data_IF_794489129404
#
_entry.id   IF_794489129404
#
_cell.length_a   1.000
_cell.length_b   1.000
_cell.length_c   1.000
_cell.angle_alpha   90.00
_cell.angle_beta   90.00
_cell.angle_gamma   90.00
#
_symmetry.space_group_name_H-M   'P 1'
#
loop_
_entity.id
_entity.type
_entity.pdbx_description
1 polymer ?
#
# COMPACT_ATOMS: atom_id res chain seq x y z
N UNK A 1 23.76 -23.88 -3.50
CA UNK A 1 22.58 -24.20 -3.64
C UNK A 1 22.51 -22.84 -5.32
N UNK A 2 22.18 -23.24 -5.95
CA UNK A 2 21.93 -23.22 -7.00
C UNK A 2 20.46 -22.18 -7.76
N UNK A 3 20.56 -20.64 -6.97
CA UNK A 3 19.39 -20.20 -6.94
C UNK A 3 18.93 -20.39 -8.24
N UNK A 4 17.63 -20.99 -8.91
CA UNK A 4 16.95 -20.82 -10.05
C UNK A 4 16.48 -19.46 -10.39
N UNK A 5 17.33 -18.56 -11.18
CA UNK A 5 16.58 -17.66 -11.38
C UNK A 5 15.65 -17.38 -12.57
N UNK A 6 14.82 -17.67 -12.38
CA UNK A 6 13.40 -17.32 -12.87
C UNK A 6 13.36 -15.95 -13.02
N UNK A 7 13.47 -16.24 -14.81
CA UNK A 7 13.70 -15.11 -15.71
C UNK A 7 12.01 -14.98 -16.68
N UNK A 8 11.76 -13.88 -16.42
CA UNK A 8 10.30 -13.89 -17.28
C UNK A 8 11.27 -14.36 -18.73
N UNK A 9 10.62 -14.79 -19.89
CA UNK A 9 10.33 -14.66 -21.06
C UNK A 9 9.93 -13.99 -22.06
N UNK A 10 9.28 -13.14 -21.84
CA UNK A 10 8.53 -11.84 -22.59
C UNK A 10 8.46 -10.47 -21.27
N UNK A 11 8.34 -9.53 -21.81
CA UNK A 11 8.14 -8.36 -20.70
C UNK A 11 6.53 -8.45 -20.03
N UNK A 12 6.73 -8.08 -19.25
CA UNK A 12 5.04 -8.24 -18.72
C UNK A 12 4.36 -7.30 -18.92
N UNK A 13 2.89 -7.40 -19.29
CA UNK A 13 2.22 -6.07 -19.80
C UNK A 13 1.81 -5.84 -19.50
N UNK A 14 1.63 -4.19 -19.59
CA UNK A 14 1.10 -2.97 -18.76
C UNK A 14 -0.43 -3.63 -18.24
N UNK A 15 -0.77 -3.17 -16.91
CA UNK A 15 -2.36 -3.39 -16.50
C UNK A 15 -3.01 -2.07 -16.86
N UNK A 16 -3.84 -2.27 -17.37
CA UNK A 16 -4.98 -1.23 -18.04
C UNK A 16 -6.34 -1.00 -16.83
N UNK A 17 -6.34 0.31 -16.61
CA UNK A 17 -7.69 0.49 -15.38
C UNK A 17 -8.69 1.07 -16.84
N UNK A 18 -9.97 0.45 -16.86
CA UNK A 18 -10.56 0.38 -17.84
C UNK A 18 -11.76 1.62 -17.02
N UNK A 19 -11.68 2.56 -17.47
CA UNK A 19 -12.96 3.88 -17.24
C UNK A 19 -13.90 3.58 -17.76
N UNK A 20 -15.41 3.24 -16.48
CA UNK A 20 -16.66 3.04 -17.09
C UNK A 20 -17.18 4.65 -16.98
N UNK A 21 -17.65 4.43 -18.45
CA UNK A 21 -18.21 6.29 -18.73
C UNK A 21 -17.58 6.79 -18.72
N UNK A 22 -16.83 7.62 -19.32
CA UNK A 22 -16.74 9.64 -19.88
C UNK A 22 -15.73 9.91 -18.57
N UNK A 23 -14.72 10.62 -19.41
CA UNK A 23 -13.89 11.63 -18.37
C UNK A 23 -12.35 11.84 -18.56
N UNK A 24 -11.69 10.86 -18.78
CA UNK A 24 -10.22 10.95 -19.39
C UNK A 24 -10.12 11.34 -21.03
N UNK A 25 -9.40 12.43 -21.48
CA UNK A 25 -9.12 12.45 -22.75
C UNK A 25 -8.64 11.10 -23.45
N UNK A 26 -8.03 10.21 -22.60
CA UNK A 26 -7.48 8.95 -23.18
C UNK A 26 -7.91 7.63 -22.64
N UNK A 27 -9.35 7.89 -22.21
CA UNK A 27 -9.45 6.25 -22.36
C UNK A 27 -9.33 5.51 -20.72
N UNK A 28 -8.74 5.56 -19.62
CA UNK A 28 -8.14 5.05 -18.61
C UNK A 28 -6.72 5.88 -18.04
N UNK A 29 -6.56 4.83 -16.93
CA UNK A 29 -5.21 4.85 -16.53
C UNK A 29 -4.62 3.20 -16.47
N UNK A 30 -3.16 3.59 -17.24
CA UNK A 30 -2.32 2.44 -17.88
C UNK A 30 -1.11 2.63 -16.67
N UNK A 31 -0.85 1.44 -15.77
CA UNK A 31 0.21 0.91 -15.13
C UNK A 31 1.20 0.46 -16.09
N UNK A 32 2.25 0.95 -15.88
CA UNK A 32 3.53 0.09 -16.60
C UNK A 32 4.89 0.47 -16.02
N UNK A 33 5.44 -1.04 -15.56
CA UNK A 33 5.07 -2.00 -14.98
C UNK A 33 4.07 -2.14 -13.83
N UNK A 34 3.24 -3.24 -14.19
CA UNK A 34 1.79 -3.20 -13.04
C UNK A 34 2.23 -3.69 -12.10
N UNK A 35 3.20 -2.47 -11.35
CA UNK A 35 3.35 -2.40 -9.95
C UNK A 35 2.89 -1.25 -8.98
N UNK A 36 1.96 -1.99 -8.18
CA UNK A 36 1.29 -0.78 -7.14
C UNK A 36 1.92 -0.71 -5.47
N UNK A 37 2.79 0.61 -5.25
CA UNK A 37 3.21 0.77 -3.70
C UNK A 37 1.91 0.52 -3.21
N UNK A 38 1.97 -0.15 -2.31
CA UNK A 38 0.66 -0.34 -0.99
C UNK A 38 0.76 1.05 0.11
N UNK A 39 -0.74 1.03 0.12
CA UNK A 39 -0.52 2.01 1.30
C UNK A 39 -0.08 1.57 2.64
N UNK A 40 0.81 2.62 3.30
CA UNK A 40 1.49 2.24 3.98
C UNK A 40 1.01 3.33 5.36
N UNK A 41 0.56 3.43 6.29
CA UNK A 41 0.12 4.61 7.38
C UNK A 41 1.27 5.00 8.26
N UNK A 42 1.42 6.54 7.94
CA UNK A 42 3.26 6.78 8.31
C UNK A 42 4.16 6.77 7.68
N UNK A 43 4.02 6.10 6.58
CA UNK A 43 5.22 5.42 5.36
C UNK A 43 4.91 5.86 3.92
N UNK A 44 3.92 5.92 3.21
CA UNK A 44 3.14 6.62 1.89
C UNK A 44 2.79 8.23 2.20
N UNK A 45 3.32 9.07 2.73
CA UNK A 45 3.34 10.26 2.19
C UNK A 45 3.91 10.81 1.39
N UNK A 46 3.81 11.89 0.92
CA UNK A 46 3.46 12.26 -1.02
C UNK A 46 5.47 12.27 -0.96
N UNK A 47 6.40 12.52 0.05
CA UNK A 47 7.45 12.41 -0.08
C UNK A 47 8.09 10.94 -0.31
N UNK A 48 7.34 9.93 0.26
CA UNK A 48 7.92 8.49 0.45
C UNK A 48 7.43 8.54 -1.38
N UNK A 49 6.44 8.64 -1.62
CA UNK A 49 5.66 7.86 -3.32
C UNK A 49 6.38 8.39 -4.20
N UNK A 50 7.57 10.08 -4.11
CA UNK A 50 7.75 10.42 -4.88
C UNK A 50 8.79 9.81 -5.12
N UNK A 51 9.73 9.40 -4.18
CA UNK A 51 11.09 9.08 -3.76
C UNK A 51 11.30 7.47 -4.62
N UNK A 52 9.90 6.60 -4.27
CA UNK A 52 9.79 6.13 -4.89
C UNK A 52 9.24 6.01 -6.34
N UNK A 53 8.55 6.81 -6.56
CA UNK A 53 8.76 7.09 -8.18
C UNK A 53 9.78 7.52 -9.15
N UNK A 54 10.80 8.21 -8.17
CA UNK A 54 12.16 8.30 -8.96
C UNK A 54 12.83 7.39 -9.30
N UNK A 55 12.81 6.24 -8.77
CA UNK A 55 13.35 4.69 -9.03
C UNK A 55 12.78 3.98 -9.95
N UNK A 56 11.57 4.07 -10.14
CA UNK A 56 10.64 3.04 -11.34
C UNK A 56 9.15 3.78 -11.39
N UNK A 57 9.09 3.06 -12.79
CA UNK A 57 7.01 3.41 -12.84
C UNK A 57 6.43 2.50 -11.77
N UNK A 58 5.16 2.87 -12.31
CA UNK A 58 4.13 2.20 -11.45
C UNK A 58 3.02 2.96 -11.03
N UNK A 59 1.51 2.71 -10.13
CA UNK A 59 0.73 3.16 -8.97
C UNK A 59 1.80 3.56 -8.01
N UNK A 60 1.37 4.74 -7.31
CA UNK A 60 1.70 5.28 -5.86
C UNK A 60 0.39 5.67 -5.25
N UNK A 61 -0.06 4.68 -4.47
CA UNK A 61 -1.46 4.61 -3.50
C UNK A 61 -0.95 5.69 -2.17
N UNK A 62 -1.70 6.51 -1.75
CA UNK A 62 -1.34 7.57 -0.63
C UNK A 62 -1.57 6.35 0.64
N UNK A 63 -1.09 7.20 1.74
CA UNK A 63 -1.90 6.46 2.68
C UNK A 63 -3.20 6.48 2.84
N UNK A 64 -3.79 5.73 3.53
CA UNK A 64 -5.24 5.16 4.41
C UNK A 64 -6.16 7.03 4.54
N UNK A 65 -7.06 7.23 4.23
CA UNK A 65 -7.02 8.71 4.54
C UNK A 65 -8.82 8.08 5.16
N UNK A 66 -8.96 8.90 6.29
CA UNK A 66 -10.82 8.47 6.89
C UNK A 66 -11.33 9.47 6.24
N UNK A 67 -12.64 8.88 5.56
CA UNK A 67 -13.40 9.28 4.58
C UNK A 67 -13.90 10.31 5.34
N UNK A 68 -14.47 10.39 6.45
CA UNK A 68 -15.71 11.62 7.84
C UNK A 68 -13.82 12.56 7.53
N UNK A 69 -12.96 11.98 8.23
CA UNK A 69 -12.03 13.63 8.40
C UNK A 69 -11.63 14.37 7.01
N UNK A 70 -11.84 13.51 5.97
CA UNK A 70 -11.79 14.90 4.67
C UNK A 70 -12.51 15.60 4.15
N UNK A 71 -13.79 14.73 4.48
CA UNK A 71 -15.04 15.81 4.04
C UNK A 71 -15.31 16.96 5.17
N UNK A 72 -14.87 16.30 6.90
CA UNK A 72 -14.82 17.41 7.46
C UNK A 72 -13.46 18.39 7.52
N UNK A 73 -12.34 18.12 6.79
CA UNK A 73 -11.57 19.15 5.85
C UNK A 73 -10.33 19.28 7.21
N UNK A 74 -10.22 18.20 7.88
CA UNK A 74 -8.86 18.06 8.79
C UNK A 74 -7.78 18.53 8.15
N UNK A 75 -7.02 19.30 8.93
CA UNK A 75 -5.51 19.83 7.93
C UNK A 75 -4.72 18.46 7.43
N UNK A 76 -4.54 17.87 8.52
CA UNK A 76 -3.61 16.61 8.85
C UNK A 76 -4.17 15.47 7.22
N UNK A 77 -5.27 15.41 7.36
CA UNK A 77 -6.27 14.56 6.21
C UNK A 77 -5.78 15.38 4.83
N UNK A 78 -5.98 16.14 4.92
CA UNK A 78 -6.05 17.42 3.28
C UNK A 78 -4.77 17.54 2.89
N UNK A 79 -3.78 17.43 3.69
CA UNK A 79 -2.19 17.16 3.58
C UNK A 79 -2.02 16.22 3.17
N UNK A 80 -2.47 14.61 3.23
CA UNK A 80 -2.34 13.31 2.90
C UNK A 80 -2.84 13.50 1.28
N UNK A 81 -3.79 14.24 1.12
CA UNK A 81 -4.20 13.96 -0.23
C UNK A 81 -3.09 14.31 -0.73
N UNK A 82 -3.41 15.88 -0.80
CA UNK A 82 -2.11 16.62 -1.81
C UNK A 82 -1.52 15.65 -2.25
N UNK A 83 -1.36 15.43 -3.71
CA UNK A 83 -0.32 14.81 -4.55
C UNK A 83 1.42 15.49 -4.61
N UNK A 84 2.49 14.29 -4.59
CA UNK A 84 3.76 15.23 -4.65
C UNK A 84 4.11 15.95 -6.19
N UNK A 85 4.65 16.88 -6.23
CA UNK A 85 4.92 17.66 -7.29
C UNK A 85 5.60 16.86 -8.92
N UNK A 86 4.35 16.75 -9.86
CA UNK A 86 4.14 16.02 -10.90
C UNK A 86 3.52 14.56 -10.97
N UNK A 87 3.16 14.53 -9.46
CA UNK A 87 2.79 13.04 -9.27
C UNK A 87 1.08 12.50 -10.14
N UNK A 88 1.40 11.91 -10.94
CA UNK A 88 0.10 11.22 -11.81
C UNK A 88 0.15 9.62 -12.38
N UNK A 89 -0.65 8.90 -12.04
CA UNK A 89 -2.09 9.61 -11.22
C UNK A 89 -2.07 9.45 -10.26
N UNK A 90 -2.45 10.26 -9.61
CA UNK A 90 -3.01 10.38 -8.11
C UNK A 90 -3.73 9.49 -7.65
N UNK A 91 -3.47 8.61 -6.60
CA UNK A 91 -4.16 7.39 -6.33
C UNK A 91 -4.47 7.54 -4.53
N UNK A 92 -5.61 7.66 -4.36
CA UNK A 92 -5.82 7.82 -3.03
C UNK A 92 -6.47 6.70 -2.36
N UNK A 93 -6.27 6.38 -1.12
CA UNK A 93 -6.95 5.60 -0.24
C UNK A 93 -7.80 5.71 0.86
N UNK A 94 -9.47 5.39 0.29
CA UNK A 94 -9.82 6.15 1.77
C UNK A 94 -10.45 4.75 2.42
N UNK A 95 -10.92 5.08 3.71
CA UNK A 95 -11.53 3.94 4.65
C UNK A 95 -12.84 4.95 5.45
N UNK A 96 -13.63 4.17 5.55
CA UNK A 96 -14.56 4.35 6.48
C UNK A 96 -15.40 3.00 6.89
N UNK A 97 -16.46 2.24 7.83
CA UNK A 97 -17.02 1.64 8.11
C UNK A 97 -18.66 1.84 8.06
N UNK A 98 -18.88 3.75 7.09
CA UNK A 98 -20.32 4.28 7.25
C UNK A 98 -20.16 4.31 5.15
N UNK A 99 -20.74 4.32 4.90
CA UNK A 99 -21.44 4.16 2.93
C UNK A 99 -21.71 5.58 3.18
N UNK A 100 -22.17 6.47 3.56
CA UNK A 100 -22.19 7.72 3.84
C UNK A 100 -21.14 8.49 3.60
N UNK A 101 -20.10 8.30 4.57
CA UNK A 101 -18.96 9.02 4.60
C UNK A 101 -18.17 9.19 2.91
N UNK A 102 -18.64 7.56 2.94
CA UNK A 102 -17.84 7.45 1.25
C UNK A 102 -18.21 7.95 -0.03
N UNK A 103 -19.66 7.46 0.09
CA UNK A 103 -20.29 8.75 -1.08
C UNK A 103 -19.84 9.86 -0.87
N UNK A 104 -19.88 10.50 0.27
CA UNK A 104 -19.17 12.19 0.70
C UNK A 104 -18.00 12.52 0.08
N UNK A 105 -17.26 11.62 0.50
CA UNK A 105 -15.55 11.65 0.32
C UNK A 105 -15.22 11.57 -1.35
N UNK A 106 -15.71 10.50 -1.54
CA UNK A 106 -16.01 10.64 -3.09
C UNK A 106 -16.47 11.33 -4.09
N UNK A 107 -17.86 12.15 -3.70
CA UNK A 107 -18.07 13.15 -4.26
C UNK A 107 -17.19 14.47 -4.37
N UNK A 108 -16.65 14.68 -2.63
CA UNK A 108 -15.55 15.69 -2.69
C UNK A 108 -14.40 15.64 -3.78
N UNK A 109 -13.94 14.12 -3.91
CA UNK A 109 -12.93 14.19 -4.18
C UNK A 109 -13.23 14.00 -6.20
N UNK A 110 -14.12 13.81 -6.34
CA UNK A 110 -14.66 14.12 -7.85
C UNK A 110 -14.90 15.77 -8.21
N UNK A 111 -15.34 16.25 -7.07
CA UNK A 111 -15.84 17.82 -7.60
C UNK A 111 -14.93 18.39 -7.51
N UNK A 112 -13.82 18.38 -6.10
CA UNK A 112 -12.29 19.29 -6.54
C UNK A 112 -11.45 18.40 -7.05
N UNK A 113 -11.74 17.49 -8.35
CA UNK A 113 -10.51 16.76 -8.56
C UNK A 113 -9.36 16.38 -8.13
N UNK A 114 -9.93 15.80 -6.91
CA UNK A 114 -8.53 15.30 -6.28
C UNK A 114 -7.98 14.48 -6.34
N UNK A 115 -8.16 13.33 -7.36
CA UNK A 115 -7.36 12.07 -7.32
C UNK A 115 -8.16 11.92 -9.20
N UNK A 116 -7.39 10.70 -9.25
CA UNK A 116 -7.62 10.22 -10.65
C UNK A 116 -7.68 8.70 -10.09
N UNK A 117 -7.78 7.87 -8.98
CA UNK A 117 -7.84 6.74 -8.72
C UNK A 117 -8.12 6.67 -7.19
N UNK A 118 -9.25 5.64 -6.97
CA UNK A 118 -9.63 5.45 -5.68
C UNK A 118 -9.20 4.08 -5.08
N UNK A 119 -8.74 3.57 -3.82
CA UNK A 119 -8.80 2.57 -3.59
C UNK A 119 -9.26 2.34 -2.18
N UNK A 120 -9.92 1.16 -1.83
CA UNK A 120 -10.77 1.06 -0.37
C UNK A 120 -9.98 0.20 0.20
N UNK A 121 -10.07 0.70 1.40
CA UNK A 121 -9.25 -0.21 2.81
C UNK A 121 -9.72 -1.50 3.30
N UNK A 122 -9.45 -2.65 3.09
CA UNK A 122 -10.50 -4.06 3.32
C UNK A 122 -9.52 -4.40 4.07
N UNK A 123 -8.24 -3.94 4.50
CA UNK A 123 -7.02 -4.93 5.08
C UNK A 123 -6.32 -4.29 5.92
N UNK A 124 -6.12 -3.45 6.43
CA UNK A 124 -5.96 -3.01 7.63
C UNK A 124 -5.91 -4.08 8.66
N UNK A 125 -5.30 -4.46 9.65
CA UNK A 125 -5.61 -5.40 10.56
C UNK A 125 -5.41 -4.62 12.18
N UNK A 126 -4.71 -3.28 12.15
CA UNK A 126 -4.66 -2.79 13.25
C UNK A 126 -5.65 -2.38 14.00
N UNK A 127 -5.42 -2.55 15.63
CA UNK A 127 -6.37 -2.70 16.62
C UNK A 127 -7.18 -1.44 16.47
N UNK A 128 -7.02 -0.70 16.33
CA UNK A 128 -7.26 1.05 16.50
C UNK A 128 -8.40 1.07 14.97
N UNK A 129 -7.91 -0.07 14.68
CA UNK A 129 -9.46 -0.07 13.30
C UNK A 129 -10.58 -1.14 12.94
N UNK A 130 -9.66 -2.52 13.37
CA UNK A 130 -10.51 -3.41 13.49
C UNK A 130 -11.74 -3.47 14.48
N UNK A 131 -11.50 -2.83 16.11
CA UNK A 131 -12.67 -3.17 17.06
C UNK A 131 -13.55 -2.14 16.86
N UNK A 132 -13.34 -1.59 15.68
CA UNK A 132 -14.43 -0.60 15.06
C UNK A 132 -15.28 -1.69 14.13
N UNK A 133 -14.83 -2.46 13.50
CA UNK A 133 -15.63 -2.93 12.55
C UNK A 133 -14.82 -2.88 11.13
N UNK A 134 -14.17 -2.11 11.27
CA UNK A 134 -12.85 -1.66 9.88
C UNK A 134 -12.11 -2.56 9.18
N UNK A 135 -11.38 -2.02 8.48
CA UNK A 135 -10.37 -2.66 7.84
C UNK A 135 -10.69 -3.58 7.46
N UNK A 136 -9.30 -4.76 8.04
CA UNK A 136 -9.56 -6.36 7.69
C UNK A 136 -11.01 -7.27 8.27
N UNK A 137 -11.54 -7.10 9.43
CA UNK A 137 -12.67 -7.11 9.63
C UNK A 137 -13.97 -7.25 8.86
N UNK A 138 -13.92 -5.47 8.16
CA UNK A 138 -15.17 -5.32 7.41
C UNK A 138 -15.79 -6.38 6.63
N UNK A 139 -14.93 -7.08 5.70
CA UNK A 139 -15.24 -8.15 4.92
C UNK A 139 -16.43 -9.16 5.10
N UNK A 140 -16.43 -9.19 6.61
CA UNK A 140 -17.14 -10.32 6.86
C UNK A 140 -18.60 -10.09 7.39
N UNK A 141 -19.16 -8.39 7.25
CA UNK A 141 -20.10 -8.69 7.46
C UNK A 141 -20.54 -7.78 5.99
N UNK A 142 -21.08 -8.87 4.85
CA UNK A 142 -21.07 -8.61 3.67
C UNK A 142 -22.45 -7.36 3.37
N UNK A 143 -23.19 -7.34 3.65
CA UNK A 143 -24.38 -6.36 3.52
C UNK A 143 -23.49 -5.05 3.62
N UNK A 144 -22.64 -4.78 4.75
CA UNK A 144 -21.84 -3.30 4.73
C UNK A 144 -21.18 -3.35 4.29
N UNK A 145 -20.13 -4.16 3.61
CA UNK A 145 -19.21 -4.32 2.46
C UNK A 145 -19.68 -3.92 0.94
N UNK A 146 -20.89 -4.40 0.33
CA UNK A 146 -21.49 -4.33 -0.27
C UNK A 146 -21.58 -2.77 -0.58
N UNK A 147 -22.35 -2.28 0.52
CA UNK A 147 -22.92 -0.82 0.66
C UNK A 147 -22.03 0.20 0.51
N UNK A 148 -20.97 -0.34 1.17
CA UNK A 148 -19.26 0.55 1.18
C UNK A 148 -18.84 0.59 -0.38
N UNK A 149 -18.80 -0.26 -0.77
CA UNK A 149 -18.52 -0.75 -2.53
C UNK A 149 -19.13 -0.08 -3.66
N UNK A 150 -20.23 -0.11 -3.53
CA UNK A 150 -21.17 0.63 -3.89
C UNK A 150 -21.25 2.14 -3.99
N UNK A 151 -21.40 2.29 -2.66
CA UNK A 151 -21.64 4.25 -2.69
C UNK A 151 -20.40 4.75 -3.67
N UNK A 152 -19.01 4.09 -3.42
CA UNK A 152 -17.74 4.39 -4.37
C UNK A 152 -17.73 4.29 -5.53
N UNK A 153 -18.41 2.95 -5.96
CA UNK A 153 -18.39 3.16 -7.38
C UNK A 153 -19.00 3.57 -8.15
N UNK A 154 -20.89 3.85 -7.79
CA UNK A 154 -21.72 4.74 -7.94
C UNK A 154 -21.09 6.09 -8.09
N UNK A 155 -20.61 6.48 -6.81
CA UNK A 155 -20.04 8.14 -6.54
C UNK A 155 -19.13 8.31 -7.70
N UNK A 156 -18.43 7.46 -7.68
CA UNK A 156 -17.12 7.85 -8.51
C UNK A 156 -17.04 7.90 -10.18
N UNK A 157 -18.45 6.84 -10.61
CA UNK A 157 -18.50 7.04 -12.20
C UNK A 157 -19.37 8.22 -12.93
N UNK A 158 -19.43 9.12 -12.42
CA UNK A 158 -19.79 9.97 -13.32
C UNK A 158 -18.30 11.29 -13.29
N UNK A 159 -17.55 10.62 -12.53
CA UNK A 159 -16.24 11.79 -12.67
C UNK A 159 -15.41 10.80 -13.45
N UNK A 160 -15.49 9.57 -13.39
CA UNK A 160 -14.89 8.71 -14.59
C UNK A 160 -13.35 7.91 -13.67
N UNK A 161 -13.75 8.33 -12.24
CA UNK A 161 -12.57 7.78 -11.65
C UNK A 161 -12.35 6.30 -10.96
N UNK A 162 -11.76 5.21 -11.72
CA UNK A 162 -12.00 3.72 -11.03
C UNK A 162 -11.80 4.34 -9.70
N UNK A 163 -12.55 2.61 -9.34
CA UNK A 163 -12.50 2.52 -7.72
C UNK A 163 -11.94 0.99 -7.63
N UNK A 164 -11.34 0.76 -7.02
CA UNK A 164 -10.53 -0.65 -6.59
C UNK A 164 -10.70 -0.69 -5.20
N UNK A 165 -10.30 -1.97 -4.09
CA UNK A 165 -10.55 -2.54 -3.26
C UNK A 165 -9.33 -3.25 -3.17
N UNK A 166 -8.61 -3.19 -1.69
CA UNK A 166 -7.19 -3.85 -1.39
C UNK A 166 -7.52 -4.44 0.55
N UNK A 167 -7.76 -5.93 0.20
CA UNK A 167 -8.07 -6.16 1.38
C UNK A 167 -6.99 -7.21 1.97
N UNK A 168 -7.34 -8.36 3.08
CA UNK A 168 -6.55 -9.58 3.42
C UNK A 168 -7.74 -10.89 2.85
N UNK A 169 -6.76 -11.96 3.38
CA UNK A 169 -7.76 -13.40 3.11
C UNK A 169 -8.65 -13.46 4.27
N UNK A 170 -8.53 -12.95 5.00
CA UNK A 170 -9.99 -12.48 6.26
C UNK A 170 -9.44 -12.45 7.80
N UNK A 171 -10.10 -12.61 8.41
CA UNK A 171 -10.28 -11.95 9.79
C UNK A 171 -8.83 -13.18 10.69
N UNK A 172 -9.00 -14.43 10.29
CA UNK A 172 -8.43 -15.17 10.84
C UNK A 172 -8.24 -16.78 9.64
N UNK A 173 -7.99 -17.64 10.38
CA UNK A 173 -8.11 -19.18 9.83
C UNK A 173 -9.79 -19.90 9.30
N UNK A 174 -10.09 -19.04 10.58
CA UNK A 174 -11.74 -19.77 10.30
C UNK A 174 -12.66 -18.79 9.93
N UNK A 175 -12.44 -17.61 10.12
CA UNK A 175 -13.25 -16.56 9.19
C UNK A 175 -12.31 -15.56 7.72
N UNK A 176 -12.58 -16.90 6.71
CA UNK A 176 -11.90 -16.38 5.57
C UNK A 176 -12.91 -15.62 4.78
N UNK A 177 -12.73 -14.43 3.94
CA UNK A 177 -13.76 -13.60 3.49
C UNK A 177 -13.40 -13.08 1.93
N UNK A 178 -12.02 -13.41 1.52
CA UNK A 178 -11.23 -12.70 0.13
C UNK A 178 -11.72 -13.12 -0.96
N UNK A 179 -12.77 -14.26 -0.95
CA UNK A 179 -13.34 -15.11 -2.12
C UNK A 179 -14.83 -14.50 -2.15
N UNK A 180 -15.72 -14.50 -1.24
CA UNK A 180 -16.77 -14.11 -1.89
C UNK A 180 -16.52 -12.59 -1.16
N UNK A 181 -15.85 -12.13 -0.94
CA UNK A 181 -15.87 -10.09 -1.04
C UNK A 181 -15.35 -9.66 -1.85
N UNK A 182 -14.22 -10.41 -2.57
CA UNK A 182 -13.97 -10.21 -3.93
C UNK A 182 -14.96 -10.96 -4.67
N UNK A 183 -15.83 -11.75 -4.95
CA UNK A 183 -16.73 -11.57 -6.35
C UNK A 183 -17.84 -10.19 -5.91
N UNK A 184 -18.55 -10.04 -4.88
CA UNK A 184 -19.47 -9.20 -4.58
C UNK A 184 -18.57 -7.67 -4.88
N UNK A 185 -17.03 -7.61 -5.01
CA UNK A 185 -16.62 -6.47 -5.10
C UNK A 185 -16.41 -6.05 -6.70
N UNK A 186 -16.12 -7.46 -7.25
CA UNK A 186 -16.16 -7.57 -8.97
C UNK A 186 -17.45 -6.99 -9.56
N UNK A 187 -18.72 -7.86 -9.06
CA UNK A 187 -19.97 -7.83 -9.40
C UNK A 187 -20.74 -6.46 -8.78
N UNK A 188 -20.01 -5.47 -8.63
CA UNK A 188 -20.15 -3.76 -8.03
C UNK A 188 -19.85 -3.20 -9.01
N UNK A 189 -19.16 -3.70 -8.99
CA UNK A 189 -17.85 -2.95 -10.90
C UNK A 189 -16.46 -2.17 -9.85
N UNK A 190 -15.83 -2.21 -9.46
CA UNK A 190 -14.73 -2.35 -9.02
C UNK A 190 -13.57 -2.94 -10.52
N UNK A 191 -12.55 -1.93 -10.20
CA UNK A 191 -11.54 -2.17 -11.90
C UNK A 191 -10.23 -2.94 -11.29
N UNK A 192 -10.10 -3.23 -9.95
CA UNK A 192 -9.55 -4.68 -9.57
C UNK A 192 -9.34 -4.69 -8.41
N UNK A 193 -9.27 -6.28 -8.02
CA UNK A 193 -9.48 -6.72 -6.39
C UNK A 193 -7.63 -6.65 -5.67
N UNK A 194 -6.90 -6.34 -5.15
CA UNK A 194 -6.01 -6.53 -4.20
C UNK A 194 -5.91 -7.06 -3.16
N UNK A 195 -5.06 -8.62 -3.21
CA UNK A 195 -5.08 -9.43 -2.17
C UNK A 195 -3.84 -9.59 -1.43
N UNK A 196 -3.56 -9.18 -0.11
CA UNK A 196 -2.41 -9.49 0.64
C UNK A 196 -2.88 -11.06 1.05
N UNK A 197 -1.89 -11.89 1.20
CA UNK A 197 -2.15 -13.48 1.22
C UNK A 197 -1.96 -13.21 2.96
N UNK A 198 -2.35 -12.93 3.57
CA UNK A 198 -2.22 -13.30 5.48
C UNK A 198 -3.66 -12.76 5.65
N UNK A 199 -3.89 -13.44 6.90
CA UNK A 199 -5.11 -13.21 7.92
C UNK A 199 -4.78 -11.59 8.02
N UNK A 200 -5.71 -11.18 9.05
CA UNK A 200 -5.55 -10.19 10.13
C UNK A 200 -4.85 -10.12 11.43
N UNK A 201 -5.32 -11.78 11.71
CA UNK A 201 -4.37 -11.99 13.06
C UNK A 201 -3.16 -12.91 12.45
N UNK A 202 -2.53 -12.99 11.48
CA UNK A 202 -1.09 -13.43 11.44
C UNK A 202 -0.35 -12.28 11.13
N UNK A 203 -1.36 -10.93 11.25
CA UNK A 203 -0.65 -9.48 10.64
C UNK A 203 0.75 -9.40 9.83
N UNK A 204 1.85 -9.95 10.20
CA UNK A 204 3.22 -9.97 9.54
C UNK A 204 4.08 -11.48 9.47
N UNK A 205 3.41 -11.93 10.61
CA UNK A 205 4.26 -13.68 11.05
C UNK A 205 4.12 -13.98 9.64
N UNK A 206 4.94 -15.47 9.52
CA UNK A 206 5.52 -16.35 8.70
C UNK A 206 5.43 -15.73 7.40
N UNK A 207 5.21 -16.67 6.35
CA UNK A 207 5.19 -16.20 4.83
C UNK A 207 3.94 -15.95 4.58
N UNK A 208 3.99 -15.54 3.51
CA UNK A 208 2.24 -15.61 3.06
C UNK A 208 2.06 -16.31 1.96
N UNK A 209 0.98 -16.88 2.05
CA UNK A 209 0.43 -18.02 1.55
C UNK A 209 -0.03 -17.26 0.01
N UNK A 210 0.52 -17.55 -1.22
CA UNK A 210 0.46 -17.34 -2.17
C UNK A 210 -0.60 -17.79 -3.03
N UNK A 211 -1.05 -18.91 -2.74
CA UNK A 211 -2.01 -20.02 -3.26
C UNK A 211 -3.31 -19.60 -2.82
N UNK A 212 -3.25 -18.14 -1.85
CA UNK A 212 -4.78 -17.60 -1.91
C UNK A 212 -4.97 -16.59 -2.96
N UNK A 213 -3.60 -16.09 -3.48
CA UNK A 213 -3.72 -14.86 -4.72
C UNK A 213 -4.25 -16.22 -5.96
N UNK A 214 -3.95 -16.92 -6.20
CA UNK A 214 -4.02 -18.23 -7.25
C UNK A 214 -5.87 -18.35 -7.46
N UNK A 215 -6.39 -18.67 -6.39
CA UNK A 215 -7.31 -18.92 -5.66
C UNK A 215 -8.76 -17.91 -5.93
N UNK A 216 -7.82 -16.58 -5.95
CA UNK A 216 -8.90 -15.50 -5.57
C UNK A 216 -9.43 -14.99 -7.66
N UNK A 217 -7.45 -15.35 -8.56
CA UNK A 217 -7.52 -15.32 -9.83
C UNK A 217 -8.58 -16.22 -10.60
N UNK A 218 -8.71 -17.67 -9.94
CA UNK A 218 -9.25 -18.48 -10.57
C UNK A 218 -10.69 -18.09 -9.96
N UNK A 219 -11.06 -17.40 -9.55
CA UNK A 219 -12.37 -17.41 -8.62
C UNK A 219 -12.89 -16.05 -9.63
N UNK A 220 -12.36 -15.13 -9.70
CA UNK A 220 -12.80 -13.73 -10.10
C UNK A 220 -12.37 -14.23 -11.59
N UNK A 221 -11.78 -15.11 -12.44
CA UNK A 221 -11.47 -15.07 -13.88
C UNK A 221 -13.19 -15.04 -14.42
N UNK A 222 -14.18 -15.51 -14.16
CA UNK A 222 -15.66 -15.33 -14.78
C UNK A 222 -15.99 -13.78 -14.95
N UNK A 223 -15.32 -12.74 -14.12
CA UNK A 223 -15.87 -11.42 -14.04
C UNK A 223 -14.73 -10.56 -15.20
N UNK A 224 -13.71 -10.86 -15.50
CA UNK A 224 -12.77 -10.35 -16.07
C UNK A 224 -11.78 -9.29 -14.93
N UNK A 225 -12.32 -9.06 -13.98
CA UNK A 225 -11.79 -8.42 -12.86
C UNK A 225 -10.40 -8.58 -12.40
N UNK A 226 -8.95 -7.75 -12.51
CA UNK A 226 -7.74 -8.60 -12.76
C UNK A 226 -7.82 -8.48 -11.08
N UNK A 227 -6.77 -9.44 -10.63
CA UNK A 227 -6.21 -9.49 -9.67
C UNK A 227 -4.76 -9.44 -9.38
N UNK A 228 -4.79 -8.07 -8.52
CA UNK A 228 -3.20 -8.13 -7.60
C UNK A 228 -2.47 -8.84 -6.74
N UNK A 229 -1.64 -9.45 -6.74
CA UNK A 229 -1.16 -10.12 -5.87
C UNK A 229 0.07 -9.33 -4.64
N UNK A 230 -0.36 -9.49 -3.42
CA UNK A 230 0.62 -8.76 -2.47
C UNK A 230 1.12 -9.23 -1.40
N UNK A 231 2.35 -9.67 -0.57
CA UNK A 231 2.76 -10.25 0.17
C UNK A 231 4.23 -10.82 0.41
N UNK A 232 5.08 -10.48 0.50
CA UNK A 232 6.30 -11.07 0.55
C UNK A 232 7.30 -11.23 -0.10
N UNK A 233 7.52 -9.69 -1.14
CA UNK A 233 8.13 -9.18 -2.65
C UNK A 233 9.20 -8.54 -1.81
N UNK A 234 10.50 -9.10 -1.83
CA UNK A 234 11.65 -8.34 -1.70
C UNK A 234 12.63 -8.43 -2.40
N UNK A 235 12.61 -8.51 -4.10
CA UNK A 235 13.34 -8.62 -4.88
C UNK A 235 12.47 -8.48 -6.06
N UNK A 236 13.21 -8.00 -7.17
CA UNK A 236 11.98 -8.70 -8.60
C UNK A 236 11.87 -9.62 -8.90
N UNK A 237 12.68 -10.58 -8.80
CA UNK A 237 12.15 -11.85 -8.55
C UNK A 237 11.23 -12.58 -8.27
N UNK A 238 11.31 -11.86 -6.82
CA UNK A 238 9.66 -12.28 -6.24
C UNK A 238 8.66 -11.48 -6.73
N UNK A 239 8.61 -10.73 -7.50
CA UNK A 239 7.32 -9.95 -8.27
C UNK A 239 7.18 -11.11 -9.60
N UNK A 240 8.18 -11.63 -10.03
CA UNK A 240 8.19 -12.23 -11.43
C UNK A 240 7.43 -13.41 -10.98
N UNK A 241 8.12 -14.48 -9.43
CA UNK A 241 7.55 -15.48 -9.18
C UNK A 241 6.27 -15.26 -8.45
N UNK A 242 5.28 -14.44 -8.17
CA UNK A 242 4.37 -14.36 -7.36
C UNK A 242 3.38 -13.88 -9.28
N UNK A 243 4.21 -13.41 -9.99
CA UNK A 243 2.75 -13.45 -11.12
C UNK A 243 2.81 -14.51 -11.81
N UNK A 244 4.28 -15.49 -11.76
CA UNK A 244 4.64 -16.57 -12.84
C UNK A 244 3.41 -17.81 -11.42
N UNK A 245 3.49 -18.08 -10.56
CA UNK A 245 3.30 -18.85 -9.62
C UNK A 245 1.20 -18.60 -9.20
N UNK A 246 0.86 -17.29 -9.80
CA UNK A 246 -0.53 -17.36 -9.32
C UNK A 246 -1.67 -16.75 -9.94
N UNK A 247 -0.65 -16.49 -11.48
CA UNK A 247 -1.57 -16.07 -12.75
C UNK A 247 -2.00 -14.71 -12.11
N UNK A 248 -1.96 -13.61 -11.14
CA UNK A 248 -2.26 -12.41 -10.86
C UNK A 248 -1.23 -11.25 -11.79
N UNK A 249 -2.65 -10.06 -12.55
CA UNK A 249 -2.65 -9.50 -13.17
C UNK A 249 -1.70 -8.27 -12.76
N UNK A 250 -0.87 -8.14 -11.78
CA UNK A 250 0.10 -7.10 -11.30
C UNK A 250 0.29 -7.41 -9.85
N UNK A 251 1.24 -6.72 -9.59
CA UNK A 251 1.73 -6.95 -7.75
C UNK A 251 2.02 -5.27 -7.14
N UNK A 252 1.32 -5.89 -5.92
CA UNK A 252 1.27 -4.58 -4.67
C UNK A 252 2.61 -4.50 -3.98
N UNK A 253 3.61 -3.53 -3.74
CA UNK A 253 4.53 -3.92 -2.95
C UNK A 253 4.16 -2.91 -1.60
N UNK A 254 4.89 -3.83 -0.51
CA UNK A 254 4.41 -3.33 0.70
C UNK A 254 5.93 -3.11 1.36
N UNK A 255 6.15 -3.48 2.44
CA UNK A 255 7.31 -3.34 3.20
C UNK A 255 8.50 -3.55 2.83
N UNK A 256 8.48 -4.18 1.11
CA UNK A 256 9.81 -4.50 0.70
C UNK A 256 10.32 -3.02 0.29
N UNK A 257 10.13 -2.45 -0.11
CA UNK A 257 10.61 -1.22 -0.68
C UNK A 257 10.47 -0.24 0.61
N UNK A 258 10.76 -0.49 2.45
CA UNK A 258 11.32 0.34 3.62
C UNK A 258 12.75 0.59 3.34
N UNK A 259 13.35 1.77 3.11
CA UNK A 259 14.39 2.27 3.27
C UNK A 259 15.04 1.59 1.69
N UNK A 260 14.23 1.17 1.37
CA UNK A 260 14.59 0.22 -0.45
C UNK A 260 13.96 1.11 -1.78
N UNK A 261 13.90 2.37 -2.03
CA UNK A 261 12.75 2.79 -3.06
C UNK A 261 13.40 2.39 -4.50
N UNK A 262 14.82 1.83 -4.47
CA UNK A 262 15.40 1.38 -5.46
C UNK A 262 14.88 -0.24 -5.98
N UNK A 263 13.81 -0.37 -4.91
CA UNK A 263 13.32 -2.25 -5.15
C UNK A 263 11.62 -1.92 -6.65
N UNK A 264 11.68 -0.40 -6.57
CA UNK A 264 10.42 -0.24 -7.84
C UNK A 264 11.67 -0.11 -9.53
N UNK A 265 13.09 -0.01 -9.20
CA UNK A 265 13.59 -0.26 -10.32
C UNK A 265 14.04 -1.51 -10.90
N UNK A 266 14.28 -2.36 -9.88
CA UNK A 266 14.63 -3.84 -9.72
C UNK A 266 13.54 -4.81 -10.49
N UNK A 267 12.54 -4.27 -9.73
CA UNK A 267 11.21 -4.95 -10.63
C UNK A 267 10.65 -4.19 -11.73
N UNK A 268 10.89 -3.51 -11.73
CA UNK A 268 10.78 -2.81 -13.71
C UNK A 268 12.24 -3.46 -14.25
N UNK A 269 13.39 -3.89 -14.21
CA UNK A 269 14.31 -4.32 -14.48
C UNK A 269 13.81 -5.90 -14.72
N UNK A 270 13.50 -6.55 -13.92
CA UNK A 270 12.88 -8.18 -13.86
C UNK A 270 11.33 -8.08 -14.81
N UNK A 271 10.38 -6.98 -14.98
CA UNK A 271 9.23 -6.79 -15.14
C UNK A 271 9.48 -6.89 -17.04
N UNK A 272 11.06 -6.25 -17.38
CA UNK A 272 11.26 -6.49 -18.52
C UNK A 272 12.00 -7.39 -19.36
N UNK A 273 12.29 -8.45 -18.70
CA UNK A 273 13.23 -9.36 -18.81
C UNK A 273 14.64 -9.30 -18.61
N UNK A 274 15.03 -8.43 -17.93
CA UNK A 274 16.80 -8.02 -17.64
C UNK A 274 17.18 -8.85 -16.58
N UNK A 275 18.56 -9.51 -16.79
CA UNK A 275 19.01 -10.38 -15.65
C UNK A 275 19.65 -9.57 -14.91
N UNK A 276 20.62 -8.66 -15.11
CA UNK A 276 21.36 -7.36 -14.15
C UNK A 276 20.45 -6.66 -13.32
N UNK A 277 21.24 -6.86 -12.10
CA UNK A 277 20.73 -6.15 -10.70
C UNK A 277 21.48 -5.17 -10.58
N UNK A 278 21.14 -3.88 -10.76
CA UNK A 278 21.91 -2.52 -10.37
C UNK A 278 21.28 -2.32 -8.83
N UNK A 279 22.49 -2.89 -7.60
CA UNK A 279 22.58 -2.87 -6.68
C UNK A 279 22.76 -1.40 -6.18
N UNK A 280 22.44 -0.21 -5.17
CA UNK A 280 23.35 0.49 -4.91
C UNK A 280 24.31 0.46 -4.08
N UNK A 281 25.14 0.91 -4.18
CA UNK A 281 26.34 0.86 -3.20
C UNK A 281 26.30 1.85 -2.29
N UNK A 282 26.99 1.95 -0.78
CA UNK A 282 26.60 2.95 0.59
C UNK A 282 26.33 4.23 0.02
N UNK A 283 27.22 4.94 -0.70
CA UNK A 283 27.38 5.97 -1.39
C UNK A 283 25.93 6.72 -2.24
N UNK A 284 25.59 5.98 -2.82
CA UNK A 284 24.29 6.25 -3.36
C UNK A 284 22.95 5.75 -2.49
N UNK A 285 22.94 5.02 -1.44
CA UNK A 285 22.33 4.77 -0.32
C UNK A 285 21.83 6.05 0.20
N UNK A 286 23.47 6.76 0.86
CA UNK A 286 23.01 7.92 1.29
C UNK A 286 22.59 9.14 0.62
N UNK A 287 22.92 9.19 -0.79
CA UNK A 287 22.21 10.61 -1.39
C UNK A 287 20.54 10.01 -1.39
N UNK A 288 20.17 9.08 -1.38
CA UNK A 288 18.35 8.63 -1.65
C UNK A 288 18.08 8.71 -0.15
N UNK A 289 18.69 8.52 0.72
CA UNK A 289 17.89 9.08 2.03
C UNK A 289 18.30 10.61 2.27
N UNK A 290 19.28 11.28 2.01
CA UNK A 290 19.35 12.75 2.01
C UNK A 290 18.15 12.87 1.13
N UNK A 291 17.84 12.70 -0.04
CA UNK A 291 16.68 13.36 -0.94
C UNK A 291 15.35 12.97 -0.31
N UNK A 292 15.37 11.71 1.09
CA UNK A 292 14.00 11.61 1.08
C UNK A 292 14.02 12.33 2.55
N UNK A 293 14.87 12.56 3.41
CA UNK A 293 14.89 13.72 4.23
C UNK A 293 14.54 15.38 3.81
N UNK A 294 14.76 15.76 2.47
CA UNK A 294 14.51 16.76 1.43
C UNK A 294 13.18 16.86 0.69
N UNK A 295 12.49 15.62 0.66
CA UNK A 295 11.26 15.46 0.31
C UNK A 295 10.33 15.75 1.56
N UNK A 296 10.22 15.31 2.66
CA UNK A 296 9.94 15.04 3.59
C UNK A 296 10.12 16.52 4.11
N UNK A 297 11.13 17.24 4.05
CA UNK A 297 10.82 18.84 4.34
C UNK A 297 10.11 19.63 4.08
N UNK A 298 10.09 19.37 2.44
CA UNK A 298 8.83 20.09 1.48
C UNK A 298 7.41 19.37 2.23
N UNK A 299 7.07 18.11 2.53
CA UNK A 299 5.83 17.85 2.95
C UNK A 299 5.32 18.10 4.46
N UNK A 300 6.36 18.48 4.98
CA UNK A 300 5.61 18.59 6.40
C UNK A 300 5.89 20.29 6.52
N UNK A 301 6.57 20.58 5.57
CA UNK A 301 6.45 22.73 5.84
C UNK A 301 7.77 22.46 7.00
N UNK A 302 8.51 21.96 7.54
CA UNK A 302 9.13 21.57 8.53
C UNK A 302 10.46 20.60 8.77
N UNK A 303 11.80 21.21 8.65
CA UNK A 303 12.79 20.53 8.93
C UNK A 303 12.93 19.88 10.16
N UNK A 304 12.89 19.96 11.04
CA UNK A 304 12.46 19.16 12.67
C UNK A 304 11.14 18.18 12.23
N UNK A 305 10.09 18.40 11.96
CA UNK A 305 8.93 17.56 11.64
C UNK A 305 9.91 16.25 10.64
N UNK A 306 10.08 16.82 9.24
CA UNK A 306 10.91 15.79 8.58
C UNK A 306 12.06 14.73 9.02
N UNK A 307 12.83 15.59 10.19
CA UNK A 307 13.89 14.88 10.54
C UNK A 307 13.36 13.77 11.73
N UNK A 308 12.29 14.00 12.65
CA UNK A 308 12.00 13.15 13.39
C UNK A 308 11.13 12.09 12.49
N UNK A 309 10.34 12.24 11.53
CA UNK A 309 9.81 10.93 10.40
C UNK A 309 10.79 10.51 10.10
N UNK A 310 12.12 11.00 9.65
CA UNK A 310 12.67 10.01 8.81
C UNK A 310 13.72 9.33 10.02
N UNK A 311 13.91 9.11 10.91
CA UNK A 311 14.48 8.55 12.41
C UNK A 311 13.75 6.83 12.49
N UNK A 312 12.72 7.05 11.80
CA UNK A 312 12.32 5.31 11.64
C UNK A 312 12.74 4.74 9.98
N UNK A 313 13.19 5.43 9.45
CA UNK A 313 13.23 4.86 7.98
C UNK A 313 14.94 4.47 7.87
N UNK A 314 16.11 5.50 8.74
CA UNK A 314 17.23 5.47 8.82
C UNK A 314 18.22 3.95 8.73
N UNK A 315 17.31 2.98 9.76
CA UNK A 315 17.37 1.79 10.47
C UNK A 315 17.30 0.86 9.02
N UNK A 316 16.11 0.87 8.23
CA UNK A 316 15.94 0.53 7.37
C UNK A 316 16.87 0.65 6.09
N UNK A 317 17.26 1.79 5.81
CA UNK A 317 18.52 2.38 4.68
C UNK A 317 19.52 1.66 5.11
N UNK A 318 20.16 2.00 6.19
CA UNK A 318 21.62 1.09 6.76
C UNK A 318 21.51 -0.24 6.94
N UNK A 319 20.12 -1.05 6.60
CA UNK A 319 19.90 -2.57 7.15
C UNK A 319 21.12 -3.31 6.12
N UNK A 320 21.69 -3.96 7.17
CA UNK A 320 22.51 -4.87 6.23
C UNK A 320 24.09 -3.94 6.57
N UNK A 321 24.46 -2.95 6.19
CA UNK A 321 25.77 -2.13 6.24
C UNK A 321 26.41 -2.23 7.37
N UNK A 322 27.81 -2.12 7.26
CA UNK A 322 28.39 -2.62 8.60
C UNK A 322 28.78 -1.31 8.79
N UNK A 323 27.51 -0.31 9.71
CA UNK A 323 27.89 1.14 10.73
C UNK A 323 27.61 1.10 12.34
N UNK A 324 28.59 1.50 12.73
CA UNK A 324 28.92 1.56 14.13
C UNK A 324 27.82 1.97 14.94
N UNK A 325 27.53 1.15 15.88
CA UNK A 325 26.64 1.07 16.92
C UNK A 325 26.32 2.80 17.14
N UNK A 326 27.41 3.31 17.56
CA UNK A 326 27.12 4.80 17.73
C UNK A 326 26.67 5.78 17.06
N UNK A 327 27.12 5.43 15.88
CA UNK A 327 26.87 6.22 14.53
C UNK A 327 25.13 5.83 13.65
N UNK A 328 24.85 4.36 14.59
CA UNK A 328 23.47 4.25 14.07
C UNK A 328 22.40 4.90 15.29
N UNK A 329 22.81 5.00 16.53
CA UNK A 329 22.31 6.01 17.42
C UNK A 329 22.13 7.40 16.80
N UNK A 330 23.14 7.89 16.42
CA UNK A 330 23.05 8.95 16.00
C UNK A 330 22.11 9.37 14.88
N UNK A 331 21.76 8.34 13.94
CA UNK A 331 20.97 8.37 13.15
C UNK A 331 19.68 8.81 13.15
N UNK A 332 19.38 7.80 14.46
CA UNK A 332 17.98 7.83 15.12
C UNK A 332 17.84 8.77 15.84
N UNK A 333 18.42 9.84 15.91
CA UNK A 333 18.27 11.23 16.58
C UNK A 333 18.76 12.38 16.08
N UNK A 334 18.67 12.14 14.95
CA UNK A 334 18.23 13.31 14.02
C UNK A 334 17.80 14.58 13.50
N UNK A 335 18.22 15.60 13.66
CA UNK A 335 17.30 16.76 14.37
C UNK A 335 17.66 17.82 12.76
N UNK A 336 18.42 17.79 11.97
CA UNK A 336 18.50 18.78 10.93
C UNK A 336 18.82 18.23 9.84
N UNK A 337 18.75 18.72 8.24
CA UNK A 337 19.78 18.10 7.22
C UNK A 337 20.65 18.35 7.35
N UNK A 338 22.02 19.41 8.05
CA UNK A 338 22.84 19.72 8.24
C UNK A 338 23.23 18.27 9.25
N UNK A 339 22.83 18.14 10.50
CA UNK A 339 23.60 17.37 10.49
C UNK A 339 23.29 15.70 10.13
N UNK A 340 22.50 15.49 9.21
CA UNK A 340 22.09 14.46 8.87
C UNK A 340 23.52 14.18 7.61
N UNK A 341 23.38 15.29 7.08
CA UNK A 341 24.76 15.10 6.25
C UNK A 341 25.86 15.39 6.70
N UNK A 342 26.41 15.39 8.03
CA UNK A 342 27.28 15.25 8.82
C UNK A 342 27.98 14.41 9.01
N UNK A 343 26.22 13.19 9.34
CA UNK A 343 26.19 11.60 9.88
C UNK A 343 26.71 10.76 8.48
N UNK A 344 26.36 11.18 7.47
CA UNK A 344 25.96 10.58 6.34
C UNK A 344 27.59 10.46 5.47
N UNK A 345 27.85 11.61 6.11
CA UNK A 345 29.56 12.10 5.11
C UNK A 345 30.49 10.84 6.31
N UNK A 346 30.12 10.52 7.26
CA UNK A 346 31.33 9.85 7.95
C UNK A 346 31.25 7.87 7.89
N UNK A 347 30.11 7.50 7.03
CA UNK A 347 29.88 6.12 6.37
C UNK A 347 30.79 6.22 5.15
N UNK A 348 31.61 4.75 5.63
CA UNK A 348 32.28 4.24 4.50
C UNK A 348 32.11 3.61 3.84
N UNK A 349 32.06 3.64 2.51
CA UNK A 349 31.49 3.09 1.28
C UNK A 349 31.56 1.72 1.08
N UNK A 350 30.52 1.28 1.08
CA UNK A 350 30.51 -0.43 0.91
C UNK A 350 29.29 -1.54 0.02
N UNK A 351 30.00 -2.16 -0.89
CA UNK A 351 29.08 -2.92 -1.90
C UNK A 351 27.64 -2.95 -0.74
N UNK A 352 26.78 -3.17 -1.81
CA UNK A 352 25.45 -3.73 -1.14
C UNK A 352 25.42 -5.34 -0.35
N UNK A 353 24.52 -5.19 0.46
CA UNK A 353 24.70 -6.47 1.43
C UNK A 353 23.63 -7.14 1.13
N UNK A 354 23.47 -8.29 -0.26
CA UNK A 354 22.00 -8.55 -0.58
C UNK A 354 21.60 -9.43 0.37
N UNK A 355 22.22 -10.32 0.96
CA UNK A 355 21.44 -11.37 1.47
C UNK A 355 20.80 -11.02 2.57
N UNK A 356 21.54 -9.50 3.60
CA UNK A 356 20.94 -9.03 4.67
C UNK A 356 19.61 -7.87 3.99
N UNK A 357 19.97 -7.17 2.42
CA UNK A 357 19.54 -6.26 2.14
C UNK A 357 18.22 -6.72 1.80
N UNK A 358 18.02 -7.53 1.40
CA UNK A 358 17.02 -8.31 0.86
C UNK A 358 16.07 -9.16 1.78
N UNK A 359 16.20 -9.49 2.87
CA UNK A 359 15.74 -9.80 3.73
C UNK A 359 14.68 -9.06 4.53
N UNK A 360 13.68 -9.86 4.89
CA UNK A 360 12.22 -9.15 5.23
C UNK A 360 12.54 -8.12 6.35
N UNK A 361 11.94 -7.13 6.36
CA UNK A 361 11.67 -6.00 7.28
C UNK A 361 10.27 -4.82 7.59
N UNK A 362 10.49 -4.00 8.56
CA UNK A 362 9.74 -3.84 8.73
C UNK A 362 9.05 -4.45 10.02
N UNK A 363 8.33 -4.29 10.35
CA UNK A 363 7.34 -4.96 11.28
C UNK A 363 7.13 -6.68 11.12
N UNK A 364 7.41 -7.46 12.37
CA UNK A 364 7.60 -8.48 12.10
C UNK A 364 6.65 -8.99 13.41
N UNK A 365 5.64 -8.19 13.37
CA UNK A 365 4.44 -8.67 14.59
C UNK A 365 4.53 -9.94 14.64
N UNK A 366 4.08 -11.15 15.93
CA UNK A 366 3.73 -12.46 16.01
C UNK A 366 1.76 -12.22 15.50
N UNK A 367 1.33 -13.33 15.46
CA UNK A 367 0.15 -13.58 14.97
C UNK A 367 -0.43 -13.29 16.76
N UNK A 368 -1.82 -12.68 16.69
CA UNK A 368 -2.76 -12.45 17.79
C UNK A 368 -3.90 -12.30 17.40
N UNK A 369 -4.82 -12.89 18.36
CA UNK A 369 -6.25 -12.78 18.45
C UNK A 369 -6.95 -11.02 17.50
N UNK A 370 -7.61 -11.23 16.81
CA UNK A 370 -8.11 -9.59 16.19
C UNK A 370 -9.60 -9.53 17.35
N UNK A 371 -9.02 -7.45 17.74
CA UNK A 371 -10.23 -7.20 18.57
C UNK A 371 -11.15 -6.89 17.28
N UNK A 372 -12.23 -7.30 17.87
CA UNK A 372 -13.53 -6.84 17.08
C UNK A 372 -14.88 -6.12 17.51
N UNK A 373 -15.47 -5.48 17.18
CA UNK A 373 -16.75 -5.40 17.77
C UNK A 373 -17.62 -6.49 18.55
N UNK A 374 -17.91 -6.26 19.88
CA UNK A 374 -18.87 -7.66 20.39
C UNK A 374 -19.91 -7.87 19.78
N UNK A 375 -20.13 -9.01 19.04
CA UNK A 375 -20.71 -9.80 18.48
C UNK A 375 -20.75 -9.43 17.17
N UNK A 376 -19.67 -9.09 16.64
CA UNK A 376 -19.27 -9.20 15.19
C UNK A 376 -19.52 -10.02 14.26
N UNK A 377 -19.05 -11.56 14.99
CA UNK A 377 -18.78 -12.75 13.96
C UNK A 377 -20.07 -13.68 14.67
N UNK A 378 -21.65 -12.94 14.83
CA UNK A 378 -22.66 -13.61 15.29
C UNK A 378 -23.63 -13.87 13.94
N UNK A 379 -23.61 -12.72 13.00
CA UNK A 379 -24.05 -12.55 12.34
C UNK A 379 -23.56 -11.64 11.02
N UNK A 380 -23.15 -12.82 9.76
CA UNK A 380 -22.03 -11.85 8.68
C UNK A 380 -23.08 -11.09 7.79
N UNK A 381 -24.38 -11.31 7.86
CA UNK A 381 -25.35 -10.48 6.96
C UNK A 381 -26.11 -9.13 8.01
N UNK A 382 -26.04 -8.78 8.87
CA UNK A 382 -26.34 -7.91 9.58
C UNK A 382 -25.71 -6.53 9.15
N UNK A 383 -26.65 -5.85 8.41
CA UNK A 383 -26.28 -4.70 8.25
C UNK A 383 -27.19 -3.47 9.32
N UNK A 384 -26.30 -3.44 10.28
CA UNK A 384 -27.31 -2.59 11.43
C UNK A 384 -26.84 -0.95 11.17
N UNK A 385 -27.41 0.06 11.18
CA UNK A 385 -27.06 1.43 10.84
C UNK A 385 -26.60 1.60 12.44
N UNK A 386 -26.50 0.44 13.09
CA UNK A 386 -26.42 0.68 14.55
C UNK A 386 -24.94 0.78 14.93
N UNK A 387 -24.14 1.22 14.85
CA UNK A 387 -23.23 1.47 15.55
C UNK A 387 -22.51 3.03 15.58
N UNK A 388 -24.09 3.58 15.86
CA UNK A 388 -23.60 4.98 16.88
C UNK A 388 -22.92 4.15 18.10
N UNK A 389 -22.03 3.60 18.48
CA UNK A 389 -21.45 3.59 19.66
C UNK A 389 -20.98 5.38 20.02
N UNK A 390 -21.52 5.63 20.82
CA UNK A 390 -21.76 6.81 21.88
C UNK A 390 -19.90 7.34 21.85
N UNK A 391 -19.71 8.75 21.40
CA UNK A 391 -18.64 8.89 21.36
C UNK A 391 -18.75 9.65 23.02
N UNK A 392 -18.66 8.87 23.68
CA UNK A 392 -18.88 9.14 25.56
C UNK A 392 -17.58 9.75 25.69
N UNK A 393 -17.73 11.02 26.00
CA UNK A 393 -16.83 12.03 27.01
C UNK A 393 -15.94 11.34 27.73
N UNK A 394 -14.68 11.56 27.45
CA UNK A 394 -13.37 11.40 28.24
C UNK A 394 -12.65 12.09 27.62
N UNK A 395 -12.28 13.16 28.65
CA UNK A 395 -11.17 14.27 28.74
C UNK A 395 -9.74 14.37 28.80
#
# INVERSE_FOLDING_TARGET
MVVNKILLTKKVAPLYLPITNGGFPNGGVTIDPPVVLAPMAGITNSAFRMLCREQGAGLFVSEMITARALTERNAETLRMIVPGKGESPRSVQLYSTKPLDIKNAVQMIGDENLADHIDLNFGCPVPKVTRNGGGAALPYKRNLFAAIVEAAVCTAKPFGIPVTVKMRVGIDDEHKTYLEAGMRAAEIGVTWVALHARTAAQFYEGKSDWSTIKKLVEHLAPTGVPVLGNGDIWSGNDGVAMMNETGCAGIVVGRGCLGRPWLFADLVRAFNGESERPLPRLFEVREVLYRHAELLTEYFESEDRACRDLRKHTAWYLKGFRVEGDLRARFGMVSSLMELRSLLDLLVDAPYPEAIGDAPRGRTSRSRSVSLPQGWLNDPDEFAEVFEVAAGSGG
#
